data_IF_807284284695
#
_entry.id   IF_807284284695
#
_cell.length_a   1.000
_cell.length_b   1.000
_cell.length_c   1.000
_cell.angle_alpha   90.00
_cell.angle_beta   90.00
_cell.angle_gamma   90.00
#
_symmetry.space_group_name_H-M   'P 1'
#
loop_
_entity.id
_entity.type
_entity.pdbx_description
1 polymer ?
#
# COMPACT_ATOMS: atom_id res chain seq x y z
N UNK A 1 15.75 -10.69 -4.30
CA UNK A 1 16.85 -10.17 -4.02
C UNK A 1 17.85 -10.85 -4.75
N UNK A 2 18.80 -10.66 -4.94
CA UNK A 2 19.78 -11.33 -6.17
C UNK A 2 21.19 -11.31 -5.29
N UNK A 3 21.74 -12.20 -6.02
CA UNK A 3 23.09 -12.54 -5.75
C UNK A 3 24.73 -11.86 -6.86
N UNK A 4 25.79 -11.15 -6.22
CA UNK A 4 26.65 -11.37 -6.97
C UNK A 4 27.99 -11.97 -6.35
N UNK A 5 28.28 -12.81 -7.52
CA UNK A 5 29.56 -13.83 -7.38
C UNK A 5 30.55 -12.94 -7.36
N UNK A 6 30.94 -12.13 -8.16
CA UNK A 6 32.22 -11.00 -7.77
C UNK A 6 32.33 -10.45 -6.21
N UNK A 7 31.20 -9.85 -6.36
CA UNK A 7 31.43 -8.88 -4.29
C UNK A 7 31.49 -10.25 -3.18
N UNK A 8 30.35 -11.73 -3.71
CA UNK A 8 30.13 -12.23 -2.80
C UNK A 8 29.31 -12.13 -1.89
N UNK A 9 28.33 -10.43 -2.65
CA UNK A 9 27.23 -10.43 -1.48
C UNK A 9 25.66 -10.43 -1.76
N UNK A 10 25.19 -10.87 -1.05
CA UNK A 10 23.00 -10.59 -1.65
C UNK A 10 22.82 -9.60 -1.23
N UNK A 11 21.88 -8.96 -2.11
CA UNK A 11 21.52 -7.69 -1.95
C UNK A 11 19.64 -7.91 -1.64
N UNK A 12 19.75 -7.66 0.07
CA UNK A 12 18.02 -8.19 0.17
C UNK A 12 17.23 -6.68 0.37
N UNK A 13 15.55 -6.40 -0.87
CA UNK A 13 15.23 -5.26 0.07
C UNK A 13 14.50 -5.72 1.36
N UNK A 14 14.86 -4.93 1.91
CA UNK A 14 14.45 -5.07 3.60
C UNK A 14 13.81 -4.64 4.06
N UNK A 15 12.71 -5.04 4.69
CA UNK A 15 11.27 -3.65 5.01
C UNK A 15 10.99 -3.91 6.42
N UNK A 16 10.47 -2.93 6.93
CA UNK A 16 10.35 -2.68 8.55
C UNK A 16 8.70 -2.63 8.35
N UNK A 17 7.63 -3.10 8.45
CA UNK A 17 6.25 -3.05 8.94
C UNK A 17 5.65 -3.44 10.09
N UNK A 18 5.79 -2.71 10.68
CA UNK A 18 4.91 -2.88 12.53
C UNK A 18 3.49 -3.27 11.82
N UNK A 19 3.17 -4.93 12.80
CA UNK A 19 1.49 -4.75 12.59
C UNK A 19 1.10 -5.23 13.88
N UNK A 20 -0.18 -4.98 14.35
CA UNK A 20 -0.79 -5.35 16.34
C UNK A 20 -0.69 -6.75 15.90
N UNK A 21 -0.54 -7.62 17.02
CA UNK A 21 -0.55 -9.03 17.10
C UNK A 21 -1.43 -9.42 17.96
N UNK A 22 -2.43 -9.45 18.20
CA UNK A 22 -3.57 -9.60 19.43
C UNK A 22 -4.19 -10.97 19.32
N UNK A 23 -3.95 -11.76 20.31
CA UNK A 23 -5.31 -13.05 20.09
C UNK A 23 -5.84 -13.10 21.29
N UNK A 24 -7.22 -12.27 21.19
CA UNK A 24 -8.06 -11.31 21.39
C UNK A 24 -9.31 -11.95 20.28
N UNK A 25 -9.40 -12.95 19.96
CA UNK A 25 -10.30 -13.40 18.96
C UNK A 25 -11.80 -13.69 19.62
N UNK A 26 -13.00 -13.33 18.96
CA UNK A 26 -14.06 -13.34 19.12
C UNK A 26 -15.12 -14.03 17.82
N UNK A 27 -16.75 -14.31 18.06
CA UNK A 27 -17.44 -14.90 17.07
C UNK A 27 -17.13 -14.17 16.23
N UNK A 28 -16.69 -13.37 15.85
CA UNK A 28 -16.83 -12.41 14.33
C UNK A 28 -15.44 -12.86 13.67
N UNK A 29 -14.46 -13.16 14.27
CA UNK A 29 -13.17 -14.00 13.84
C UNK A 29 -13.41 -15.57 13.39
N UNK A 30 -14.27 -16.00 14.07
CA UNK A 30 -14.20 -17.29 13.51
C UNK A 30 -14.48 -17.31 11.96
N UNK A 31 -14.14 -18.79 11.59
CA UNK A 31 -14.10 -19.04 10.08
C UNK A 31 -15.51 -18.78 9.39
N UNK A 32 -15.72 -18.23 8.45
CA UNK A 32 -16.98 -17.63 7.50
C UNK A 32 -16.97 -18.17 6.34
N UNK A 33 -17.67 -17.80 5.31
CA UNK A 33 -17.82 -18.33 4.12
C UNK A 33 -17.19 -17.41 3.06
N UNK A 34 -17.03 -15.97 3.52
CA UNK A 34 -16.42 -14.87 3.00
C UNK A 34 -15.75 -13.71 4.38
N UNK A 35 -14.48 -13.42 3.77
CA UNK A 35 -13.90 -12.55 4.81
C UNK A 35 -12.50 -13.32 5.10
N UNK A 36 -11.02 -12.76 5.39
CA UNK A 36 -10.24 -12.92 6.05
C UNK A 36 -10.29 -13.76 7.49
N UNK A 37 -9.40 -14.92 7.31
CA UNK A 37 -8.66 -16.04 8.40
C UNK A 37 -7.77 -16.13 8.73
N UNK A 38 -7.34 -14.94 9.34
CA UNK A 38 -5.94 -15.31 9.24
C UNK A 38 -5.34 -15.57 11.18
N UNK A 39 -6.28 -16.19 11.80
CA UNK A 39 -5.70 -16.81 13.31
C UNK A 39 -5.83 -14.86 14.36
N UNK A 40 -6.29 -14.15 13.80
CA UNK A 40 -6.51 -13.00 14.58
C UNK A 40 -7.66 -11.85 14.28
N UNK A 41 -7.80 -11.24 15.40
CA UNK A 41 -8.54 -10.22 15.45
C UNK A 41 -8.30 -9.11 14.57
N UNK A 42 -8.52 -9.04 13.26
CA UNK A 42 -8.25 -7.92 12.19
C UNK A 42 -9.08 -6.23 13.19
N UNK A 43 -9.92 -6.13 13.49
CA UNK A 43 -10.77 -5.25 14.18
C UNK A 43 -9.82 -4.53 15.56
N UNK A 44 -9.54 -5.33 16.10
CA UNK A 44 -8.83 -5.06 17.59
C UNK A 44 -7.18 -4.53 17.14
N UNK A 45 -6.86 -5.22 15.94
CA UNK A 45 -5.15 -4.53 15.46
C UNK A 45 -4.97 -3.41 14.68
N UNK A 46 -6.45 -2.67 14.64
CA UNK A 46 -6.12 -1.54 13.57
C UNK A 46 -5.65 -0.36 14.68
N UNK A 47 -5.20 0.66 13.96
CA UNK A 47 -4.53 2.11 14.99
C UNK A 47 -5.34 2.30 15.95
N UNK A 48 -5.03 2.15 17.19
CA UNK A 48 -6.06 3.62 17.86
C UNK A 48 -5.98 4.75 17.46
N UNK A 49 -7.32 5.10 17.69
CA UNK A 49 -7.69 6.57 17.34
C UNK A 49 -6.99 7.55 17.50
N UNK A 50 -5.62 7.51 17.75
CA UNK A 50 -4.69 9.14 18.31
C UNK A 50 -3.70 9.08 17.40
N UNK A 51 -3.47 9.96 17.61
CA UNK A 51 -2.72 11.38 16.39
C UNK A 51 -0.83 10.73 16.46
N UNK A 52 -0.66 10.22 18.03
CA UNK A 52 0.58 9.89 18.24
C UNK A 52 0.96 8.34 17.50
N UNK A 53 -0.11 7.45 17.73
CA UNK A 53 -0.09 6.08 17.24
C UNK A 53 -0.23 6.10 15.38
N UNK A 54 -1.09 7.39 14.73
CA UNK A 54 -0.75 7.72 13.10
C UNK A 54 0.77 7.85 12.94
N UNK A 55 1.56 8.69 13.63
CA UNK A 55 2.61 9.47 13.45
C UNK A 55 3.61 8.36 13.85
N UNK A 56 3.55 7.08 14.59
CA UNK A 56 4.55 6.18 15.09
C UNK A 56 4.53 5.13 13.85
N UNK A 57 3.10 4.84 13.50
CA UNK A 57 3.22 3.71 12.10
C UNK A 57 3.41 4.36 11.51
N UNK A 58 3.46 5.21 11.02
CA UNK A 58 4.34 6.35 9.47
C UNK A 58 5.69 5.79 9.92
N UNK A 59 5.82 6.48 10.69
CA UNK A 59 7.52 6.76 11.15
C UNK A 59 8.75 5.09 11.36
N UNK A 60 7.53 3.85 11.63
CA UNK A 60 8.15 2.88 11.71
C UNK A 60 8.07 2.04 10.45
N UNK A 61 7.34 2.46 9.17
CA UNK A 61 7.06 1.77 8.49
C UNK A 61 8.10 2.10 7.47
N UNK A 62 9.04 1.66 7.42
CA UNK A 62 10.28 2.29 6.71
C UNK A 62 10.97 0.60 5.76
N UNK A 63 12.03 0.76 4.56
CA UNK A 63 12.52 -0.34 4.46
C UNK A 63 14.25 0.32 3.72
N UNK A 64 14.84 -0.94 3.52
CA UNK A 64 16.65 -0.46 3.52
C UNK A 64 17.01 -1.82 2.04
N UNK A 65 17.49 -1.14 1.79
CA UNK A 65 18.18 -2.29 0.65
C UNK A 65 19.72 -2.35 1.18
N UNK A 66 19.59 -3.82 1.64
CA UNK A 66 20.31 -4.69 2.54
C UNK A 66 21.90 -5.26 1.40
N UNK A 67 22.85 -4.94 2.04
CA UNK A 67 24.00 -5.80 1.29
C UNK A 67 24.92 -6.52 2.08
N UNK A 68 24.24 -7.99 2.00
CA UNK A 68 24.53 -8.67 3.17
C UNK A 68 25.58 -10.77 2.60
N UNK A 69 27.05 -10.30 3.97
CA UNK A 69 27.83 -11.39 3.61
C UNK A 69 27.68 -12.90 3.65
N UNK A 70 26.27 -13.85 3.09
CA UNK A 70 26.34 -14.87 3.93
C UNK A 70 27.15 -16.16 4.05
N UNK A 71 28.61 -15.93 3.85
CA UNK A 71 29.77 -16.09 4.97
C UNK A 71 29.59 -16.15 5.69
N UNK A 72 30.20 -14.89 6.33
CA UNK A 72 30.28 -14.32 7.57
C UNK A 72 29.00 -14.36 8.29
N UNK A 73 28.18 -13.77 7.71
CA UNK A 73 26.33 -13.91 8.50
C UNK A 73 26.48 -12.09 8.65
N UNK A 74 27.10 -11.04 8.11
CA UNK A 74 27.73 -9.63 8.28
C UNK A 74 27.03 -8.91 7.18
N UNK A 75 26.08 -7.67 7.71
CA UNK A 75 26.18 -6.59 6.52
C UNK A 75 26.85 -5.88 6.22
N UNK A 76 27.31 -6.08 4.64
CA UNK A 76 28.45 -5.38 4.25
C UNK A 76 28.06 -3.72 4.37
N UNK A 77 27.12 -3.15 3.91
CA UNK A 77 25.99 -1.85 3.88
C UNK A 77 25.39 -1.68 3.40
N UNK A 78 24.09 -0.67 3.59
CA UNK A 78 22.89 -0.48 3.22
C UNK A 78 22.42 0.82 3.16
N UNK A 79 21.18 0.89 3.03
CA UNK A 79 20.88 2.10 2.24
C UNK A 79 19.37 1.96 2.91
N UNK A 80 19.08 3.12 3.24
CA UNK A 80 17.78 3.81 4.29
C UNK A 80 16.68 3.89 3.11
N UNK A 81 15.48 3.28 3.16
CA UNK A 81 14.59 4.21 2.68
C UNK A 81 13.30 4.63 3.21
N UNK A 82 12.79 5.61 3.12
CA UNK A 82 12.02 6.31 3.80
C UNK A 82 10.28 5.36 4.03
N UNK A 83 10.46 4.83 3.13
CA UNK A 83 9.31 3.85 3.15
C UNK A 83 9.20 2.15 3.17
N UNK A 84 8.63 1.59 3.20
CA UNK A 84 8.72 -0.24 2.91
C UNK A 84 8.03 -0.42 1.30
N UNK A 85 8.19 -1.39 1.46
CA UNK A 85 7.21 -2.54 0.15
C UNK A 85 8.33 -2.22 -1.02
N UNK A 86 9.39 -1.86 -0.99
CA UNK A 86 10.38 -1.45 -2.10
C UNK A 86 10.64 -2.30 -2.99
N UNK A 87 11.04 -2.39 -4.49
CA UNK A 87 10.67 -3.42 -5.07
C UNK A 87 12.39 -4.58 -5.19
N UNK A 88 11.68 -5.88 -5.90
CA UNK A 88 12.96 -6.70 -6.17
C UNK A 88 14.02 -5.52 -6.47
N UNK A 89 15.51 -6.61 -6.96
CA UNK A 89 16.97 -6.04 -6.74
C UNK A 89 17.17 -7.05 -7.84
N UNK A 90 18.49 -6.50 -8.61
CA UNK A 90 18.88 -6.79 -9.94
C UNK A 90 20.57 -6.90 -9.47
N UNK A 91 21.51 -7.61 -10.11
CA UNK A 91 23.10 -6.73 -9.90
C UNK A 91 23.77 -7.77 -11.23
N UNK A 92 24.68 -7.50 -11.70
CA UNK A 92 25.30 -6.97 -12.95
C UNK A 92 26.77 -7.30 -12.39
N UNK A 93 27.54 -8.15 -13.74
CA UNK A 93 29.10 -8.30 -13.99
C UNK A 93 29.48 -6.81 -13.89
N UNK A 94 29.14 -5.43 -14.10
CA UNK A 94 29.58 -4.13 -14.06
C UNK A 94 29.70 -3.40 -12.56
N UNK A 95 29.51 -4.68 -11.35
CA UNK A 95 29.98 -3.78 -10.38
C UNK A 95 28.32 -2.59 -9.96
N UNK A 96 27.37 -3.22 -10.30
CA UNK A 96 26.04 -2.63 -10.28
C UNK A 96 24.96 -3.42 -9.53
N UNK A 97 23.62 -2.85 -8.62
CA UNK A 97 22.67 -3.25 -8.26
C UNK A 97 21.45 -2.40 -8.60
N UNK A 98 20.55 -2.72 -9.15
CA UNK A 98 19.26 -2.09 -9.44
C UNK A 98 18.29 -2.28 -8.72
N UNK A 99 17.72 -1.20 -8.05
CA UNK A 99 16.26 -1.23 -7.37
C UNK A 99 15.51 -0.38 -7.42
N UNK A 100 13.92 -0.66 -7.85
CA UNK A 100 13.24 0.51 -7.90
C UNK A 100 12.20 0.35 -6.37
N UNK A 101 11.80 2.03 -5.81
CA UNK A 101 11.39 2.24 -4.42
C UNK A 101 9.96 2.26 -4.48
N UNK A 102 9.46 2.30 -3.20
CA UNK A 102 7.57 2.47 -3.57
C UNK A 102 7.96 3.17 -3.48
N UNK A 103 8.64 5.18 -3.30
CA UNK A 103 8.40 6.33 -3.45
C UNK A 103 8.98 6.87 -5.36
N UNK A 104 8.76 5.39 -5.60
CA UNK A 104 8.63 5.98 -7.59
C UNK A 104 9.93 6.17 -8.12
N UNK A 105 11.25 5.80 -7.51
CA UNK A 105 12.60 5.77 -7.92
C UNK A 105 13.39 4.78 -8.33
N UNK A 106 13.92 4.84 -9.49
CA UNK A 106 14.96 3.96 -10.29
C UNK A 106 16.11 4.25 -9.74
N UNK A 107 16.74 3.34 -8.86
CA UNK A 107 18.22 3.98 -8.44
C UNK A 107 18.95 2.52 -9.04
N UNK A 108 20.45 3.04 -9.00
CA UNK A 108 21.56 1.94 -9.50
C UNK A 108 22.46 2.39 -8.67
N UNK A 109 23.15 1.43 -7.44
CA UNK A 109 24.05 1.41 -6.86
C UNK A 109 25.14 0.43 -7.11
N UNK A 110 26.73 0.93 -6.68
CA UNK A 110 27.74 0.07 -6.56
C UNK A 110 27.46 -0.89 -6.61
N UNK A 111 28.12 -2.13 -6.23
CA UNK A 111 27.47 -3.21 -5.63
C UNK A 111 28.41 -3.60 -4.66
N UNK A 112 29.91 -3.31 -4.82
CA UNK A 112 30.98 -3.45 -3.58
C UNK A 112 30.54 -2.65 -2.04
N UNK A 113 29.60 -1.24 -3.03
CA UNK A 113 30.15 0.20 -1.56
C UNK A 113 28.43 0.36 -1.16
N UNK A 114 27.53 0.35 -1.96
CA UNK A 114 25.85 1.30 -2.04
C UNK A 114 25.90 2.48 -2.25
N UNK A 115 27.31 2.66 -2.82
CA UNK A 115 27.27 4.21 -3.05
C UNK A 115 26.23 4.07 -4.68
N UNK A 116 25.06 5.42 -4.65
CA UNK A 116 24.44 5.59 -5.65
C UNK A 116 24.93 5.89 -6.56
N UNK A 117 24.53 5.52 -8.21
CA UNK A 117 24.69 5.99 -8.91
C UNK A 117 24.08 6.54 -9.95
N UNK A 118 22.95 6.00 -9.86
CA UNK A 118 21.99 6.64 -10.59
C UNK A 118 20.52 6.68 -9.57
N UNK A 119 19.78 7.87 -9.97
CA UNK A 119 18.43 7.90 -9.67
C UNK A 119 17.47 8.92 -10.31
N UNK A 120 16.42 7.92 -10.76
CA UNK A 120 15.71 8.43 -12.06
C UNK A 120 14.03 8.24 -11.28
N UNK A 121 13.69 9.61 -11.39
CA UNK A 121 12.12 9.54 -11.09
C UNK A 121 10.99 8.63 -12.50
N UNK A 122 10.14 7.31 -11.80
CA UNK A 122 9.49 6.87 -12.50
C UNK A 122 8.22 7.28 -12.16
N UNK A 123 7.93 8.17 -11.63
CA UNK A 123 6.39 8.51 -11.81
C UNK A 123 5.21 7.69 -10.90
N UNK A 124 5.51 6.87 -10.63
CA UNK A 124 5.20 5.78 -9.50
C UNK A 124 5.83 4.78 -8.99
N UNK A 125 5.48 4.18 -7.81
CA UNK A 125 5.75 3.05 -7.19
C UNK A 125 6.74 2.03 -7.58
N UNK A 126 7.34 1.14 -7.15
CA UNK A 126 7.99 -0.19 -8.17
C UNK A 126 8.10 -1.08 -7.09
N UNK A 127 6.99 -1.90 -7.76
CA UNK A 127 7.58 -3.54 -6.72
C UNK A 127 8.51 -4.41 -7.21
N UNK A 128 8.22 -4.40 -8.70
CA UNK A 128 9.01 -5.44 -9.27
C UNK A 128 10.24 -5.62 -9.45
N UNK A 129 11.03 -6.77 -9.70
CA UNK A 129 12.56 -6.55 -9.52
C UNK A 129 12.79 -6.41 -11.35
N UNK A 130 13.97 -5.85 -11.39
CA UNK A 130 14.29 -5.12 -12.42
C UNK A 130 14.79 -6.28 -13.61
N UNK A 131 15.43 -6.49 -15.16
CA UNK A 131 16.06 -7.51 -15.70
C UNK A 131 16.64 -6.67 -16.53
N UNK A 132 17.86 -7.65 -17.11
CA UNK A 132 18.51 -6.75 -18.20
C UNK A 132 18.87 -8.24 -19.22
N UNK A 133 18.75 -7.12 -20.45
CA UNK A 133 19.08 -8.54 -21.72
C UNK A 133 19.82 -7.57 -22.37
N UNK A 134 20.20 -7.86 -23.85
CA UNK A 134 20.59 -7.45 -25.20
C UNK A 134 19.96 -8.15 -26.16
N UNK A 135 19.88 -6.99 -27.50
CA UNK A 135 19.45 -6.55 -28.26
C UNK A 135 20.43 -6.44 -29.51
N UNK A 136 21.15 -7.49 -30.53
CA UNK A 136 21.58 -6.36 -31.37
C UNK A 136 23.08 -6.09 -30.65
N UNK A 137 23.70 -6.36 -29.99
CA UNK A 137 24.97 -5.73 -28.89
C UNK A 137 24.55 -4.64 -28.22
N UNK A 138 23.43 -4.16 -28.19
CA UNK A 138 22.95 -2.93 -27.29
C UNK A 138 22.66 -3.70 -25.78
N UNK A 139 22.88 -3.20 -24.42
CA UNK A 139 22.64 -3.66 -23.01
C UNK A 139 20.92 -2.98 -23.00
N UNK A 140 19.98 -3.65 -22.22
CA UNK A 140 18.87 -2.79 -21.50
C UNK A 140 18.55 -3.20 -20.56
N UNK A 141 17.79 -2.46 -19.70
CA UNK A 141 17.35 -2.66 -18.58
C UNK A 141 16.45 -2.87 -18.06
N UNK A 142 14.93 -3.38 -18.11
CA UNK A 142 13.97 -3.22 -18.10
C UNK A 142 13.05 -3.77 -16.48
N UNK A 143 11.91 -3.18 -16.35
CA UNK A 143 11.12 -3.12 -15.10
C UNK A 143 9.67 -2.57 -15.27
N UNK A 144 8.93 -3.06 -14.63
CA UNK A 144 7.25 -2.46 -14.24
C UNK A 144 7.36 -1.16 -13.29
N UNK A 145 6.98 0.20 -13.52
CA UNK A 145 6.40 1.17 -12.75
C UNK A 145 4.65 0.49 -12.18
N UNK A 146 4.73 0.17 -11.21
CA UNK A 146 3.12 -0.24 -10.59
C UNK A 146 3.00 0.01 -8.95
N UNK A 147 2.45 0.33 -8.05
CA UNK A 147 1.93 0.23 -6.90
C UNK A 147 1.45 -1.27 -7.17
N UNK A 148 1.63 -2.60 -6.24
CA UNK A 148 1.13 -3.41 -6.51
C UNK A 148 1.22 -4.30 -4.71
N UNK A 149 0.73 -5.54 -5.42
CA UNK A 149 0.39 -6.15 -3.21
C UNK A 149 -0.56 -6.02 -2.60
N UNK A 150 -0.06 -6.88 -1.25
CA UNK A 150 -0.73 -6.42 -0.31
C UNK A 150 -0.76 -5.06 0.68
N UNK A 151 0.56 -4.62 0.36
CA UNK A 151 1.06 -3.18 1.38
C UNK A 151 -0.45 -1.79 0.93
N UNK A 152 -0.08 -1.72 -0.31
CA UNK A 152 -1.07 -0.72 -1.09
C UNK A 152 -2.65 -0.66 -0.67
N UNK A 153 -3.10 -2.06 -0.43
CA UNK A 153 -4.30 -2.32 -0.23
C UNK A 153 -4.36 -2.16 1.51
N UNK A 154 -3.96 -2.46 2.70
CA UNK A 154 -3.77 -2.95 3.92
C UNK A 154 -3.14 -1.79 4.48
N UNK A 155 -1.92 -0.72 4.03
CA UNK A 155 -1.36 -0.18 5.03
C UNK A 155 -2.02 0.95 5.49
N UNK A 156 -2.76 1.63 5.03
CA UNK A 156 -4.00 2.78 5.22
C UNK A 156 -2.67 4.04 5.56
N UNK A 157 -2.92 4.43 6.12
CA UNK A 157 -1.92 5.98 6.63
C UNK A 157 -0.48 5.47 6.93
N UNK A 158 -0.43 4.06 6.91
CA UNK A 158 0.66 3.44 7.52
C UNK A 158 2.18 3.44 6.30
N UNK A 159 1.32 3.52 4.76
CA UNK A 159 1.46 3.95 3.85
C UNK A 159 2.44 4.97 3.49
N UNK A 160 2.40 6.25 4.12
CA UNK A 160 2.90 7.48 4.48
C UNK A 160 3.34 8.20 2.88
N UNK A 161 4.46 8.13 2.81
CA UNK A 161 4.89 9.26 1.62
C UNK A 161 4.30 8.19 0.17
N UNK A 162 4.39 7.17 0.59
CA UNK A 162 3.53 6.06 -0.52
C UNK A 162 2.00 6.36 -1.43
N UNK A 163 1.34 6.76 0.13
CA UNK A 163 -0.31 7.03 -0.17
C UNK A 163 -0.14 8.39 -1.57
N UNK A 164 0.79 9.40 -1.54
CA UNK A 164 0.22 10.52 -2.77
C UNK A 164 0.79 9.87 -4.03
N UNK A 165 1.66 9.03 -3.75
CA UNK A 165 2.07 8.21 -5.61
C UNK A 165 0.99 7.86 -5.92
N UNK A 166 0.78 8.03 -7.75
CA UNK A 166 -0.37 7.67 -8.66
C UNK A 166 0.13 6.26 -8.56
N UNK A 167 -0.87 5.16 -9.04
CA UNK A 167 -0.63 4.38 -9.63
C UNK A 167 -0.70 4.10 -10.95
N UNK A 168 0.90 3.88 -11.74
CA UNK A 168 0.94 3.94 -13.02
C UNK A 168 1.45 2.66 -13.72
N UNK A 169 0.83 1.70 -13.94
CA UNK A 169 1.33 0.58 -14.74
C UNK A 169 2.35 1.04 -16.10
N UNK A 170 3.36 0.96 -16.07
CA UNK A 170 4.06 0.59 -17.65
C UNK A 170 5.90 -0.01 -17.17
N UNK A 171 5.83 -0.52 -18.35
CA UNK A 171 6.94 -1.45 -18.79
C UNK A 171 7.98 -0.27 -19.13
N UNK A 172 8.91 0.04 -18.47
CA UNK A 172 10.20 1.04 -18.83
C UNK A 172 11.67 -0.01 -18.95
N UNK A 173 11.88 1.07 -20.30
CA UNK A 173 13.63 -0.25 -20.92
C UNK A 173 14.10 1.23 -20.64
N UNK A 174 15.62 0.98 -20.69
CA UNK A 174 16.54 1.93 -20.33
C UNK A 174 17.37 1.52 -21.48
N UNK A 175 18.37 1.96 -21.96
CA UNK A 175 19.74 1.75 -22.30
C UNK A 175 20.75 3.00 -21.76
N UNK A 176 21.89 3.40 -22.49
CA UNK A 176 23.16 4.18 -22.35
C UNK A 176 22.42 5.17 -23.33
N UNK A 177 22.82 5.93 -23.66
CA UNK A 177 22.09 7.40 -24.40
C UNK A 177 20.50 7.58 -24.78
N UNK A 178 19.66 6.08 -24.06
CA UNK A 178 17.95 7.26 -24.14
C UNK A 178 17.61 8.10 -23.93
N UNK A 179 16.90 8.81 -24.87
CA UNK A 179 16.29 9.98 -24.88
C UNK A 179 14.50 10.27 -24.66
N UNK A 180 13.82 9.21 -24.40
CA UNK A 180 12.28 8.78 -24.08
C UNK A 180 12.27 9.39 -23.18
N UNK A 181 11.19 10.58 -23.23
CA UNK A 181 10.88 11.26 -21.87
C UNK A 181 9.66 10.37 -21.68
N UNK A 182 9.40 10.15 -19.92
CA UNK A 182 8.03 9.45 -19.65
C UNK A 182 6.53 10.48 -19.96
N UNK A 183 5.43 9.54 -20.51
CA UNK A 183 4.31 10.21 -20.72
C UNK A 183 3.78 11.74 -19.20
N UNK A 184 3.28 13.03 -19.76
CA UNK A 184 2.96 13.63 -18.56
C UNK A 184 2.15 12.98 -17.60
N UNK A 185 1.76 13.00 -16.25
CA UNK A 185 1.22 12.38 -15.68
C UNK A 185 -0.33 12.32 -15.94
N UNK A 186 -1.47 11.79 -15.88
CA UNK A 186 -3.11 12.02 -15.84
C UNK A 186 -3.41 13.13 -14.78
N UNK A 187 -4.22 14.11 -15.82
CA UNK A 187 -4.82 15.34 -15.03
C UNK A 187 -5.41 13.91 -13.74
N UNK A 188 -5.37 14.75 -12.40
CA UNK A 188 -6.36 14.04 -11.35
C UNK A 188 -7.36 14.73 -10.72
N UNK A 189 -8.16 14.42 -10.77
CA UNK A 189 -9.51 15.25 -10.08
C UNK A 189 -9.57 15.28 -8.65
N UNK A 190 -8.97 16.52 -8.10
CA UNK A 190 -9.20 17.03 -6.48
C UNK A 190 -10.38 16.53 -5.89
N UNK A 191 -10.33 15.40 -5.17
CA UNK A 191 -11.35 14.74 -4.27
C UNK A 191 -11.99 16.01 -3.13
N UNK A 192 -13.02 16.07 -3.55
CA UNK A 192 -13.84 16.87 -2.53
C UNK A 192 -13.88 16.24 -0.91
N UNK A 193 -13.26 16.14 0.15
CA UNK A 193 -13.47 15.76 1.27
C UNK A 193 -14.18 16.57 1.89
N UNK A 194 -16.06 16.25 1.61
CA UNK A 194 -16.64 16.71 2.31
C UNK A 194 -17.72 15.39 2.44
N UNK A 195 -17.43 15.17 3.94
CA UNK A 195 -18.42 13.42 4.61
C UNK A 195 -19.79 14.26 4.71
N UNK A 196 -20.84 13.24 5.05
CA UNK A 196 -22.37 13.72 5.35
C UNK A 196 -21.73 13.79 6.56
N UNK A 197 -22.76 14.59 7.49
CA UNK A 197 -23.41 14.77 8.99
C UNK A 197 -23.06 13.06 9.50
N UNK A 198 -22.52 12.94 10.91
CA UNK A 198 -22.58 11.70 11.37
C UNK A 198 -24.37 11.31 11.51
N UNK A 199 -24.27 10.30 11.89
CA UNK A 199 -25.45 9.33 12.18
C UNK A 199 -25.04 7.88 12.61
N UNK A 200 -26.40 7.61 13.45
CA UNK A 200 -26.63 6.03 13.86
C UNK A 200 -25.99 6.83 15.59
N UNK A 201 -26.24 5.39 16.24
CA UNK A 201 -25.49 5.34 17.89
C UNK A 201 -24.33 4.99 18.16
N UNK A 202 -23.39 5.59 19.03
CA UNK A 202 -22.17 4.94 19.26
C UNK A 202 -21.68 3.49 18.86
N UNK A 203 -22.95 2.39 19.82
CA UNK A 203 -22.82 1.25 19.66
C UNK A 203 -23.32 0.74 18.32
N UNK A 204 -23.55 1.48 17.38
CA UNK A 204 -23.77 1.51 15.98
C UNK A 204 -22.35 1.61 15.01
N UNK A 205 -21.81 2.50 15.47
CA UNK A 205 -20.81 2.69 14.59
C UNK A 205 -19.92 2.08 15.30
N UNK A 206 -19.72 1.69 16.53
CA UNK A 206 -18.90 0.60 16.78
C UNK A 206 -18.84 -0.82 16.12
N UNK A 207 -20.33 -1.51 16.06
CA UNK A 207 -20.10 -2.66 15.45
C UNK A 207 -20.17 -2.13 13.93
N UNK A 208 -20.06 -1.14 13.26
CA UNK A 208 -19.34 -0.67 11.78
C UNK A 208 -18.21 -0.61 11.96
N UNK A 209 -17.25 -0.04 12.96
CA UNK A 209 -16.10 -0.51 13.33
C UNK A 209 -15.68 -1.78 12.92
N UNK A 210 -15.95 -2.85 14.15
CA UNK A 210 -15.26 -4.31 13.82
C UNK A 210 -15.77 -5.16 12.90
N UNK A 211 -16.90 -4.95 11.98
CA UNK A 211 -17.37 -5.33 10.66
C UNK A 211 -16.45 -4.52 9.92
N UNK A 212 -16.16 -3.61 9.46
CA UNK A 212 -15.00 -3.24 8.52
C UNK A 212 -13.97 -3.23 9.04
N UNK A 213 -13.20 -3.54 9.94
CA UNK A 213 -12.06 -4.64 10.39
C UNK A 213 -11.95 -6.01 9.54
N UNK A 214 -12.67 -6.62 10.01
CA UNK A 214 -13.12 -7.71 9.20
C UNK A 214 -13.23 -7.77 7.68
N UNK A 215 -14.47 -7.08 7.18
CA UNK A 215 -14.69 -7.51 5.79
C UNK A 215 -13.96 -6.28 4.67
N UNK A 216 -13.59 -5.20 5.16
CA UNK A 216 -13.20 -4.00 4.27
C UNK A 216 -11.94 -3.71 4.85
N UNK A 217 -11.45 -3.76 5.55
CA UNK A 217 -10.18 -3.44 5.91
C UNK A 217 -9.04 -3.71 4.92
N UNK A 218 -9.08 -4.71 4.59
CA UNK A 218 -7.93 -5.75 3.96
C UNK A 218 -7.93 -4.73 2.21
N UNK A 219 -8.72 -4.41 1.85
CA UNK A 219 -8.99 -3.36 0.56
C UNK A 219 -8.96 -2.43 0.69
N UNK A 220 -9.89 -1.81 1.61
CA UNK A 220 -9.75 0.02 2.17
C UNK A 220 -9.11 0.41 3.46
N UNK A 221 -8.17 -0.54 2.90
CA UNK A 221 -6.85 0.55 4.30
C UNK A 221 -7.43 0.27 6.04
N UNK A 222 -6.24 0.58 6.56
CA UNK A 222 -6.15 0.32 8.42
C UNK A 222 -7.17 1.63 8.47
N UNK A 223 -9.15 1.46 9.06
CA UNK A 223 -9.39 2.41 9.86
C UNK A 223 -10.11 3.17 8.68
N UNK A 224 -10.16 2.65 7.62
CA UNK A 224 -10.70 3.14 6.20
C UNK A 224 -9.77 4.60 5.72
N UNK A 225 -8.94 4.15 5.96
CA UNK A 225 -8.17 5.09 5.25
C UNK A 225 -7.26 4.43 4.16
N UNK A 226 -7.38 4.61 2.61
CA UNK A 226 -7.24 4.44 1.62
C UNK A 226 -5.18 4.23 1.55
N UNK A 227 -4.51 3.87 0.70
CA UNK A 227 -3.37 4.42 0.43
C UNK A 227 -3.54 3.90 -1.59
N UNK A 228 -4.06 4.62 -1.88
CA UNK A 228 -4.45 5.18 -3.20
C UNK A 228 -4.64 3.68 -3.97
N UNK A 229 -4.94 2.66 -3.92
CA UNK A 229 -5.19 1.60 -4.92
C UNK A 229 -6.27 1.31 -4.84
N UNK A 230 -7.45 1.25 -4.34
CA UNK A 230 -9.11 1.12 -4.19
C UNK A 230 -9.64 2.05 -4.17
N UNK A 231 -10.24 2.57 -3.95
CA UNK A 231 -11.43 3.76 -4.20
C UNK A 231 -11.08 3.87 -2.06
N UNK A 232 -10.83 5.16 -1.68
CA UNK A 232 -11.10 5.18 -0.36
C UNK A 232 -12.47 5.83 -0.08
N UNK A 233 -13.17 4.99 0.75
CA UNK A 233 -14.33 4.94 1.30
C UNK A 233 -14.99 6.46 2.25
N UNK A 234 -14.19 6.95 2.56
CA UNK A 234 -14.15 8.52 3.52
C UNK A 234 -14.77 9.15 2.72
N UNK A 235 -14.68 9.25 1.41
CA UNK A 235 -15.61 10.33 0.17
C UNK A 235 -15.95 9.40 -0.86
N UNK A 236 -16.18 8.42 -0.30
CA UNK A 236 -17.43 7.68 -1.94
C UNK A 236 -18.56 8.47 -2.08
N UNK A 237 -18.84 8.52 -2.90
CA UNK A 237 -20.32 9.22 -3.57
C UNK A 237 -21.49 8.28 -3.01
N UNK A 238 -21.20 7.14 -2.58
CA UNK A 238 -22.46 6.37 -1.99
C UNK A 238 -22.80 6.66 -0.55
N UNK A 239 -21.70 7.62 0.49
CA UNK A 239 -21.85 7.35 1.76
C UNK A 239 -23.18 8.63 2.31
N UNK A 240 -23.60 9.30 1.35
CA UNK A 240 -24.62 9.87 1.67
C UNK A 240 -26.49 9.28 1.26
N UNK A 241 -26.08 8.14 0.82
CA UNK A 241 -27.52 7.19 0.76
C UNK A 241 -27.71 6.04 1.02
N UNK A 242 -28.19 5.91 1.73
CA UNK A 242 -28.33 3.97 2.19
C UNK A 242 -28.11 2.92 1.45
N UNK A 243 -29.05 2.77 0.42
CA UNK A 243 -29.71 2.42 -1.09
C UNK A 243 -28.42 2.31 -2.09
N UNK A 244 -27.72 3.26 -2.12
CA UNK A 244 -26.65 3.63 -3.28
C UNK A 244 -25.44 2.49 -2.16
N UNK A 245 -25.41 2.70 -1.08
CA UNK A 245 -24.37 2.21 0.00
C UNK A 245 -24.23 0.17 0.15
N UNK A 246 -26.09 0.13 -0.01
CA UNK A 246 -26.39 -1.20 0.06
C UNK A 246 -26.48 -1.64 -1.25
N UNK A 247 -26.81 -1.41 -2.44
CA UNK A 247 -26.67 -1.90 -3.53
C UNK A 247 -24.81 -2.33 -4.12
N UNK A 248 -23.63 -1.46 -3.60
CA UNK A 248 -22.62 -1.60 -3.33
C UNK A 248 -22.05 -3.05 -2.54
N UNK A 249 -22.50 -3.15 -1.83
CA UNK A 249 -22.09 -3.66 -0.27
C UNK A 249 -22.84 -5.17 -0.49
N UNK A 250 -24.35 -5.12 -0.37
CA UNK A 250 -25.09 -6.19 -0.57
C UNK A 250 -25.43 -6.91 -1.55
N UNK A 251 -25.89 -5.82 -2.53
CA UNK A 251 -26.81 -6.40 -3.82
C UNK A 251 -25.63 -6.62 -5.22
N UNK A 252 -24.06 -6.19 -4.60
CA UNK A 252 -23.05 -6.34 -5.66
C UNK A 252 -23.11 -5.45 -6.95
N UNK A 253 -23.61 -4.58 -6.61
CA UNK A 253 -23.77 -3.51 -8.24
C UNK A 253 -22.23 -3.41 -8.28
N UNK A 254 -20.98 -3.42 -8.26
CA UNK A 254 -20.14 -2.90 -8.42
C UNK A 254 -18.79 -4.57 -8.50
N UNK A 255 -19.54 -5.55 -8.84
CA UNK A 255 -19.05 -7.37 -8.28
C UNK A 255 -18.04 -7.27 -9.59
N UNK A 256 -18.25 -6.78 -11.03
CA UNK A 256 -17.23 -7.01 -12.45
C UNK A 256 -15.98 -6.13 -12.36
N UNK A 257 -16.28 -5.42 -11.26
CA UNK A 257 -15.30 -4.20 -10.91
C UNK A 257 -14.07 -4.91 -9.59
N UNK A 258 -14.32 -5.93 -9.34
CA UNK A 258 -13.53 -6.41 -8.16
C UNK A 258 -14.34 -6.32 -6.35
N UNK A 259 -15.51 -5.28 -6.77
CA UNK A 259 -16.11 -5.37 -5.22
C UNK A 259 -17.13 -6.19 -4.86
N UNK A 260 -16.35 -7.12 -3.88
CA UNK A 260 -17.37 -8.41 -3.96
C UNK A 260 -18.63 -7.89 -3.06
N UNK A 261 -19.67 -8.78 -3.25
CA UNK A 261 -21.00 -8.46 -2.34
C UNK A 261 -20.65 -9.13 -1.24
N UNK A 262 -21.05 -9.10 -0.19
CA UNK A 262 -20.96 -9.55 1.55
C UNK A 262 -22.64 -10.10 2.00
N UNK A 263 -23.16 -9.86 0.58
CA UNK A 263 -25.04 -10.72 1.36
C UNK A 263 -24.56 -12.29 2.14
N UNK A 264 -23.49 -12.98 1.98
CA UNK A 264 -23.32 -14.23 2.53
C UNK A 264 -23.21 -14.40 3.60
N UNK A 265 -22.53 -12.73 4.23
CA UNK A 265 -22.08 -12.97 5.69
C UNK A 265 -22.57 -11.27 6.07
N UNK A 266 -23.01 -10.46 5.80
CA UNK A 266 -23.59 -9.21 6.50
C UNK A 266 -24.91 -9.00 5.73
N UNK A 267 -25.80 -8.53 6.96
CA UNK A 267 -27.26 -8.13 6.71
C UNK A 267 -27.13 -6.72 6.14
N UNK A 268 -28.42 -5.52 5.65
CA UNK A 268 -28.44 -4.82 5.31
C UNK A 268 -27.76 -4.12 6.16
N UNK A 269 -28.53 -4.65 7.41
CA UNK A 269 -28.55 -3.62 8.81
C UNK A 269 -26.57 -3.59 8.76
N UNK A 270 -26.41 -4.43 9.30
CA UNK A 270 -24.75 -4.67 9.13
C UNK A 270 -23.81 -3.60 8.07
N UNK A 271 -24.62 -3.48 6.81
CA UNK A 271 -24.14 -2.50 5.70
C UNK A 271 -24.33 -0.89 6.34
N UNK A 272 -25.69 -0.50 6.69
CA UNK A 272 -25.40 0.45 7.11
C UNK A 272 -24.29 0.81 8.71
N UNK A 273 -24.23 0.07 9.59
CA UNK A 273 -23.58 0.14 10.18
C UNK A 273 -22.32 0.80 10.13
N UNK A 274 -21.77 -0.22 9.13
CA UNK A 274 -20.15 0.15 8.48
C UNK A 274 -20.01 1.83 7.66
N UNK A 275 -21.33 1.52 7.31
CA UNK A 275 -21.63 3.24 6.27
C UNK A 275 -21.46 4.15 8.03
N UNK A 276 -22.51 3.81 8.68
CA UNK A 276 -22.19 5.10 10.06
C UNK A 276 -21.08 5.64 10.60
N UNK A 277 -20.00 4.37 10.66
CA UNK A 277 -18.54 3.98 10.89
C UNK A 277 -17.40 4.78 9.45
N UNK A 278 -17.62 4.70 8.66
CA UNK A 278 -16.83 5.34 7.53
C UNK A 278 -17.43 7.07 7.66
N UNK A 279 -18.69 7.26 8.36
CA UNK A 279 -18.75 8.72 7.79
C UNK A 279 -18.01 9.09 9.30
N UNK A 280 -18.52 8.31 10.06
CA UNK A 280 -17.71 8.84 11.67
C UNK A 280 -15.94 8.92 11.58
N UNK A 281 -15.31 8.02 10.45
CA UNK A 281 -13.97 8.17 10.64
C UNK A 281 -13.86 9.41 9.34
N UNK A 282 -14.30 9.81 8.46
CA UNK A 282 -14.26 10.82 7.62
C UNK A 282 -13.95 12.09 8.20
N UNK A 283 -15.39 12.06 9.14
CA UNK A 283 -15.16 12.84 9.92
C UNK A 283 -13.87 13.66 11.35
N UNK A 284 -13.60 12.26 11.86
CA UNK A 284 -12.66 12.20 12.75
C UNK A 284 -11.51 12.32 11.91
N UNK A 285 -10.76 11.94 10.83
CA UNK A 285 -9.88 11.80 10.34
C UNK A 285 -9.38 13.17 9.54
N UNK A 286 -10.61 14.29 9.28
CA UNK A 286 -10.63 15.51 8.11
C UNK A 286 -10.33 16.45 9.75
N UNK A 287 -11.22 16.05 10.69
CA UNK A 287 -10.57 17.28 12.15
C UNK A 287 -9.14 17.05 12.77
N UNK A 288 -8.75 15.76 12.78
CA UNK A 288 -7.57 15.22 13.69
C UNK A 288 -6.26 14.91 12.76
N UNK A 289 -6.23 14.68 11.37
CA UNK A 289 -5.17 14.48 10.56
C UNK A 289 -5.33 14.69 9.15
N UNK A 290 -5.68 16.30 8.88
CA UNK A 290 -6.01 16.59 7.31
C UNK A 290 -5.14 16.08 6.24
N UNK A 291 -3.93 16.44 6.64
CA UNK A 291 -2.33 16.54 6.00
C UNK A 291 -1.55 14.90 6.17
N UNK A 292 -2.22 14.39 7.30
CA UNK A 292 -1.45 13.26 7.14
C UNK A 292 -2.34 11.92 6.42
N UNK A 293 -3.86 12.54 7.12
CA UNK A 293 -4.51 11.41 6.05
C UNK A 293 -5.62 11.65 5.37
N UNK A 294 -5.28 13.25 4.46
CA UNK A 294 -6.31 13.72 3.37
C UNK A 294 -6.52 12.09 2.03
N UNK A 295 -7.94 12.12 1.60
CA UNK A 295 -8.11 11.12 0.93
C UNK A 295 -7.26 11.16 -0.80
N UNK A 296 -7.37 10.26 -0.95
CA UNK A 296 -6.35 9.76 -2.23
C UNK A 296 -7.24 9.01 -3.36
N UNK A 297 -7.17 9.78 -4.91
CA UNK A 297 -8.11 9.02 -5.78
C UNK A 297 -6.82 8.22 -6.47
N UNK A 298 -7.81 7.25 -7.11
CA UNK A 298 -7.03 6.60 -7.84
C UNK A 298 -7.09 7.49 -9.91
#
# INVERSE_FOLDING_TARGET
MSYNPATGLVYIPAQQIPMGYLQDMDELDKRKVLGFNVGTSLNKTMLPDEKAAFKAAIAATTGRLVAFDPRSGKVAWGVDHPAAWNGGTMTTAGNLVFQGTSTGRFRAYAADTGRQLLDLDMQSGIVSAPSTFRVNGVQYVAFQTSKGGAFPLVAGVAGGATRKLPNIPRLVVLKLGGTVQLPALPGTTTLAWNPPPQFGTAAQVATGKALFGRYCMICHGDSAIGNGFTPDLRVSGTLTNADAWKAVTIDGALKDRGMVSFARVLTPADAEAIRAYVIDRSNWTRANLPDASQPVGR
#
